data_IF_322496671842
#
_entry.id   IF_322496671842
#
_cell.length_a   1.000
_cell.length_b   1.000
_cell.length_c   1.000
_cell.angle_alpha   90.00
_cell.angle_beta   90.00
_cell.angle_gamma   90.00
#
_symmetry.space_group_name_H-M   'P 1'
#
loop_
_entity.id
_entity.type
_entity.pdbx_description
1 polymer ?
#
# COMPACT_ATOMS: atom_id res chain seq x y z
N UNK A 1 -17.73 -14.72 -5.54
CA UNK A 1 -17.16 -13.31 -5.22
C UNK A 1 -16.24 -12.75 -4.59
N UNK A 2 -15.32 -12.06 -4.97
CA UNK A 2 -13.98 -11.67 -3.68
C UNK A 2 -14.31 -10.66 -3.25
N UNK A 3 -14.35 -10.74 -1.64
CA UNK A 3 -14.95 -9.57 -0.76
C UNK A 3 -14.24 -8.19 -1.12
N UNK A 4 -14.53 -7.70 -0.43
CA UNK A 4 -13.77 -6.33 -0.73
C UNK A 4 -13.48 -5.36 0.59
N UNK A 5 -12.82 -5.28 1.23
CA UNK A 5 -12.73 -4.04 1.80
C UNK A 5 -12.68 -2.77 1.39
N UNK A 6 -13.40 -1.63 2.51
CA UNK A 6 -13.76 -0.66 2.01
C UNK A 6 -12.71 0.44 2.57
N UNK A 7 -12.31 1.30 2.20
CA UNK A 7 -11.47 2.23 3.19
C UNK A 7 -10.91 3.40 1.98
N UNK A 8 -10.33 4.18 2.84
CA UNK A 8 -10.07 5.51 2.91
C UNK A 8 -8.28 5.99 2.24
N UNK A 9 -7.15 6.35 1.99
CA UNK A 9 -5.84 6.99 1.82
C UNK A 9 -6.17 8.44 2.23
N UNK A 10 -5.09 8.50 3.23
CA UNK A 10 -5.02 10.22 3.71
C UNK A 10 -3.43 9.87 3.80
N UNK A 11 -2.49 11.37 3.59
CA UNK A 11 -1.50 11.92 3.69
C UNK A 11 -0.75 11.36 5.17
N UNK A 12 -1.48 11.44 5.61
CA UNK A 12 -1.14 11.73 7.39
C UNK A 12 -2.13 11.73 8.08
N UNK A 13 -2.08 11.90 9.75
CA UNK A 13 -3.25 11.51 10.72
C UNK A 13 -3.91 12.91 10.64
N UNK A 14 -3.88 14.26 10.42
CA UNK A 14 -4.72 15.23 10.26
C UNK A 14 -5.35 15.55 9.49
N UNK A 15 -4.92 15.16 7.62
CA UNK A 15 -5.92 14.50 7.11
C UNK A 15 -7.29 13.91 7.00
N UNK A 16 -6.52 12.23 8.13
CA UNK A 16 -7.50 11.64 8.79
C UNK A 16 -8.74 12.12 9.71
N UNK A 17 -7.91 13.18 10.82
CA UNK A 17 -8.98 13.43 11.25
C UNK A 17 -9.70 14.63 10.91
N UNK A 18 -9.64 15.41 10.25
CA UNK A 18 -10.39 16.23 9.16
C UNK A 18 -11.30 15.54 9.25
N UNK A 19 -10.58 14.42 8.06
CA UNK A 19 -12.50 13.51 7.40
C UNK A 19 -13.27 12.70 8.30
N UNK A 20 -12.94 12.32 9.70
CA UNK A 20 -13.62 11.06 10.77
C UNK A 20 -12.80 11.69 12.02
N UNK A 21 -13.39 13.10 12.44
CA UNK A 21 -12.91 13.94 13.75
C UNK A 21 -13.42 12.78 15.24
N UNK A 22 -14.29 11.89 15.16
CA UNK A 22 -15.23 11.02 16.00
C UNK A 22 -14.24 9.78 16.24
N UNK A 23 -12.83 9.52 15.59
CA UNK A 23 -11.84 8.52 15.54
C UNK A 23 -10.15 9.40 15.27
N UNK A 24 -10.42 10.60 15.52
CA UNK A 24 -9.25 11.10 15.89
C UNK A 24 -8.18 10.27 16.64
N UNK A 25 -8.58 10.15 17.82
CA UNK A 25 -7.30 8.99 18.15
C UNK A 25 -6.58 7.53 17.81
N UNK A 26 -7.71 7.17 16.95
CA UNK A 26 -7.37 6.11 15.78
C UNK A 26 -6.58 6.05 14.86
N UNK A 27 -7.03 7.36 14.27
CA UNK A 27 -6.26 8.11 13.53
C UNK A 27 -4.74 8.70 13.45
N UNK A 28 -4.22 8.56 14.88
CA UNK A 28 -3.02 8.78 15.56
C UNK A 28 -2.48 7.82 15.44
N UNK A 29 -3.17 6.21 15.61
CA UNK A 29 -2.28 5.19 16.07
C UNK A 29 -2.07 4.95 14.91
N UNK A 30 -2.87 4.52 13.87
CA UNK A 30 -2.90 3.85 12.55
C UNK A 30 -1.92 4.76 11.93
N UNK A 31 -1.60 6.39 11.78
CA UNK A 31 -1.09 6.93 11.00
C UNK A 31 0.71 5.97 12.07
N UNK A 32 0.71 5.86 13.20
CA UNK A 32 2.22 5.38 13.73
C UNK A 32 2.15 3.95 13.27
N UNK A 33 1.24 3.24 13.43
CA UNK A 33 1.71 2.04 13.06
C UNK A 33 2.05 2.01 11.69
N UNK A 34 1.46 2.92 10.42
CA UNK A 34 1.69 2.54 8.84
C UNK A 34 2.74 2.94 9.00
N UNK A 35 3.67 4.31 9.83
CA UNK A 35 5.12 3.97 9.92
C UNK A 35 5.97 3.06 10.21
N UNK A 36 5.31 2.35 11.14
CA UNK A 36 5.61 0.89 12.06
C UNK A 36 6.41 -0.06 11.17
N UNK A 37 4.88 -0.32 10.05
CA UNK A 37 4.83 -1.18 9.30
C UNK A 37 5.50 -0.92 7.79
N UNK A 38 5.82 0.73 6.92
CA UNK A 38 6.76 0.87 6.23
C UNK A 38 8.31 0.52 6.93
N UNK A 39 8.75 0.34 8.06
CA UNK A 39 9.83 0.32 8.08
C UNK A 39 10.37 -1.12 7.70
N UNK A 40 9.49 -1.93 8.12
CA UNK A 40 9.58 -3.45 8.22
C UNK A 40 9.18 -3.55 6.33
N UNK A 41 7.68 -3.10 5.49
CA UNK A 41 7.40 -3.57 4.52
C UNK A 41 7.82 -2.92 3.34
N UNK A 42 8.35 -1.66 2.95
CA UNK A 42 8.67 -1.00 2.39
C UNK A 42 9.67 -1.60 1.09
N UNK A 43 9.24 -1.23 0.06
CA UNK A 43 9.97 -1.55 -1.06
C UNK A 43 11.47 -0.98 -1.26
N UNK A 44 12.12 -2.33 -1.30
CA UNK A 44 14.01 -2.08 -1.43
C UNK A 44 14.35 -2.18 -2.94
N UNK A 45 15.58 -1.41 -2.67
CA UNK A 45 16.48 -1.08 -3.84
C UNK A 45 17.19 -1.39 -3.75
N UNK A 46 18.11 -2.10 -4.67
CA UNK A 46 20.02 -1.90 -4.58
C UNK A 46 20.54 -0.25 -4.77
N UNK A 47 20.02 0.39 -5.04
CA UNK A 47 20.68 1.59 -5.61
C UNK A 47 19.47 2.76 -5.93
N UNK A 48 19.56 4.13 -5.11
CA UNK A 48 18.69 4.79 -5.11
C UNK A 48 18.16 5.18 -6.72
N UNK A 49 18.71 5.15 -7.44
CA UNK A 49 18.54 5.31 -9.03
C UNK A 49 16.98 4.55 -9.35
N UNK A 50 17.27 3.30 -9.23
CA UNK A 50 16.51 2.10 -9.10
C UNK A 50 15.39 2.68 -8.24
N UNK A 51 15.40 2.91 -7.33
CA UNK A 51 14.06 3.60 -6.38
C UNK A 51 13.66 5.35 -7.14
N UNK A 52 14.46 5.96 -7.12
CA UNK A 52 13.51 6.71 -7.45
C UNK A 52 13.30 6.80 -9.14
N UNK A 53 13.62 6.01 -10.31
CA UNK A 53 12.89 5.75 -10.88
C UNK A 53 11.67 5.15 -11.00
N UNK A 54 10.71 4.58 -10.10
CA UNK A 54 9.77 4.15 -9.82
C UNK A 54 8.84 5.10 -8.92
N UNK A 55 9.52 5.36 -7.89
CA UNK A 55 8.75 6.94 -6.79
C UNK A 55 9.15 8.12 -7.22
N UNK A 56 9.38 8.38 -8.51
CA UNK A 56 9.91 9.96 -8.79
C UNK A 56 11.21 10.35 -7.78
N UNK A 57 11.69 11.37 -8.47
CA UNK A 57 13.38 11.97 -7.87
C UNK A 57 13.14 12.89 -6.60
N UNK A 58 14.48 12.67 -5.80
CA UNK A 58 14.24 13.00 -4.59
C UNK A 58 13.37 12.03 -3.18
N UNK A 59 12.75 10.81 -3.81
CA UNK A 59 11.75 10.62 -2.78
C UNK A 59 11.73 9.38 -1.88
N UNK A 60 13.54 8.80 -2.24
CA UNK A 60 14.29 7.65 -1.98
C UNK A 60 15.10 8.01 -0.88
N UNK A 61 15.30 7.15 0.32
CA UNK A 61 16.62 7.39 1.05
C UNK A 61 17.28 6.04 1.29
N UNK A 62 18.23 6.02 1.91
CA UNK A 62 18.90 4.50 2.32
C UNK A 62 18.74 4.36 3.67
N UNK A 63 18.09 2.94 3.93
CA UNK A 63 17.37 2.17 5.61
C UNK A 63 18.66 1.89 5.72
N UNK A 64 19.26 2.32 7.01
CA UNK A 64 20.52 1.70 7.41
C UNK A 64 19.77 0.15 7.88
N UNK A 65 18.48 0.24 8.55
CA UNK A 65 17.69 -0.97 9.39
C UNK A 65 17.67 -2.12 7.88
N UNK A 66 17.35 -1.74 6.89
CA UNK A 66 16.82 -2.59 6.01
C UNK A 66 18.19 -3.00 4.91
N UNK A 67 19.00 -2.44 5.04
CA UNK A 67 20.34 -2.31 4.16
C UNK A 67 19.70 -1.85 2.87
N UNK A 68 19.01 -1.08 2.30
CA UNK A 68 18.75 -0.61 0.92
C UNK A 68 18.10 0.63 0.95
N UNK A 69 17.94 1.00 -0.40
CA UNK A 69 17.32 2.42 -0.58
C UNK A 69 15.47 1.89 -0.39
N UNK A 70 15.15 2.77 0.16
CA UNK A 70 13.85 2.70 0.32
C UNK A 70 12.74 4.05 -0.08
N UNK A 71 11.64 3.92 -0.63
CA UNK A 71 10.92 4.97 -0.54
C UNK A 71 10.12 6.08 0.43
N UNK A 72 10.49 7.10 0.41
CA UNK A 72 9.48 7.45 1.42
C UNK A 72 8.15 6.95 1.45
N UNK A 73 6.86 6.73 1.94
CA UNK A 73 5.65 5.98 1.89
C UNK A 73 5.03 7.55 1.76
N UNK A 74 3.72 7.63 0.38
CA UNK A 74 3.13 8.82 0.35
C UNK A 74 1.82 9.01 1.00
N UNK A 75 1.67 8.59 1.78
CA UNK A 75 0.24 8.26 2.81
C UNK A 75 -0.15 6.71 3.17
N UNK A 76 -0.75 6.55 4.11
CA UNK A 76 -1.42 5.29 4.59
C UNK A 76 -3.30 4.86 3.95
N UNK A 77 -3.15 3.76 3.81
CA UNK A 77 -4.56 3.17 3.61
C UNK A 77 -5.41 3.20 5.29
N UNK A 78 -6.41 3.24 5.39
CA UNK A 78 -7.11 3.12 7.01
C UNK A 78 -8.80 2.85 6.40
N UNK A 79 -8.96 1.70 7.15
CA UNK A 79 -10.02 1.38 7.12
C UNK A 79 -10.81 0.23 8.14
N UNK A 80 -12.39 1.21 8.52
CA UNK A 80 -12.82 0.09 9.48
C UNK A 80 -13.51 -1.33 9.18
N UNK A 81 -13.26 -1.18 7.67
CA UNK A 81 -14.65 -2.46 7.42
C UNK A 81 -13.77 -3.64 7.51
N UNK A 82 -13.05 -3.79 8.66
CA UNK A 82 -12.36 -5.14 8.89
C UNK A 82 -12.90 -6.33 9.85
N UNK A 83 -14.32 -6.33 9.39
CA UNK A 83 -15.26 -7.43 9.87
C UNK A 83 -14.86 -8.75 8.85
N UNK A 84 -14.44 -8.68 7.59
CA UNK A 84 -14.82 -9.93 6.48
C UNK A 84 -12.84 -10.20 6.42
N UNK A 85 -12.50 -9.54 7.06
CA UNK A 85 -10.35 -10.08 7.65
C UNK A 85 -10.55 -10.94 8.42
N UNK A 86 -10.52 -12.31 8.34
CA UNK A 86 -10.24 -13.28 9.09
C UNK A 86 -8.63 -13.24 9.53
N UNK A 87 -9.36 -13.48 11.21
CA UNK A 87 -8.05 -14.04 12.10
C UNK A 87 -7.21 -12.63 12.16
N UNK A 88 -8.38 -11.23 11.67
CA UNK A 88 -7.85 -9.93 12.24
C UNK A 88 -8.88 -9.28 13.56
N UNK A 89 -8.15 -9.02 14.78
CA UNK A 89 -8.82 -9.21 15.94
C UNK A 89 -8.92 -6.96 16.30
N UNK A 90 -8.51 -6.40 15.67
CA UNK A 90 -8.23 -5.27 15.82
C UNK A 90 -9.48 -4.04 14.74
N UNK A 91 -10.38 -3.07 15.17
CA UNK A 91 -11.33 -2.91 14.65
C UNK A 91 -11.39 -1.39 13.41
N UNK A 92 -10.00 -1.57 13.11
CA UNK A 92 -9.06 -1.08 11.93
C UNK A 92 -7.94 -1.33 11.24
N UNK A 93 -7.92 -1.24 10.41
CA UNK A 93 -6.67 -1.82 9.48
C UNK A 93 -5.73 -0.67 8.82
N UNK A 94 -4.56 -0.75 8.96
CA UNK A 94 -3.80 0.41 8.35
C UNK A 94 -2.61 -0.36 7.61
N UNK A 95 -2.45 0.60 6.64
CA UNK A 95 -1.26 -0.11 5.80
C UNK A 95 0.07 1.32 5.09
N UNK A 96 1.07 1.38 4.91
CA UNK A 96 1.35 2.56 4.35
C UNK A 96 1.34 2.28 2.59
N UNK A 97 1.04 3.18 2.10
CA UNK A 97 0.82 3.27 0.67
C UNK A 97 2.27 3.90 -0.07
N UNK A 98 2.95 3.73 -1.16
CA UNK A 98 3.55 4.18 -2.37
C UNK A 98 3.07 4.48 -3.34
N UNK A 99 3.28 5.88 -4.10
CA UNK A 99 3.07 6.44 -4.99
C UNK A 99 3.37 5.96 -6.07
N UNK A 100 2.85 5.10 -6.96
CA UNK A 100 3.84 5.15 -8.10
C UNK A 100 2.77 4.91 -9.41
N UNK A 101 3.52 5.95 -10.45
CA UNK A 101 2.61 6.48 -11.50
C UNK A 101 1.46 7.00 -11.19
N UNK A 102 1.60 7.82 -10.22
CA UNK A 102 0.03 8.40 -9.88
C UNK A 102 -1.12 7.65 -8.99
N UNK A 103 -1.28 6.43 -9.00
CA UNK A 103 -1.70 5.48 -8.10
C UNK A 103 -0.48 5.27 -7.32
N UNK A 104 -1.62 4.29 -5.99
CA UNK A 104 -1.37 3.84 -4.46
C UNK A 104 -1.22 2.53 -4.51
N UNK A 105 -0.24 2.46 -4.27
CA UNK A 105 0.39 0.77 -3.88
C UNK A 105 1.08 0.27 -2.73
N UNK A 106 0.99 -0.63 -2.02
CA UNK A 106 1.44 -1.42 -0.28
C UNK A 106 2.64 -1.29 -1.20
N UNK A 107 3.37 -2.02 -0.17
CA UNK A 107 5.17 -2.27 -0.30
C UNK A 107 5.06 -3.69 -0.89
N UNK A 108 4.26 -4.30 -0.81
CA UNK A 108 4.01 -5.99 -1.89
C UNK A 108 2.90 -5.50 -3.66
N UNK A 109 3.28 -4.50 -3.91
CA UNK A 109 2.81 -4.23 -5.26
C UNK A 109 1.63 -4.37 -5.34
N UNK A 110 0.22 -4.28 -4.36
CA UNK A 110 -1.25 -4.58 -4.93
C UNK A 110 -1.40 -2.77 -5.21
N UNK A 111 -2.31 -3.09 -5.94
CA UNK A 111 -3.19 -1.49 -5.76
C UNK A 111 -4.42 -1.43 -4.82
N UNK A 112 -4.16 -0.10 -4.55
CA UNK A 112 -5.40 0.09 -3.42
C UNK A 112 -6.24 1.63 -3.94
N UNK A 113 -5.55 2.34 -5.38
CA UNK A 113 -6.63 3.28 -5.43
C UNK A 113 -5.49 4.10 -6.45
N UNK A 114 -6.06 5.17 -6.78
CA UNK A 114 -5.50 6.80 -7.61
C UNK A 114 -5.76 8.25 -7.40
N UNK A 115 -6.52 7.80 -6.10
CA UNK A 115 -6.84 8.94 -5.46
C UNK A 115 -6.65 8.91 -4.21
N UNK A 116 -6.45 10.51 -3.26
CA UNK A 116 -6.99 10.37 -1.79
C UNK A 116 -8.13 10.95 -1.31
N UNK A 117 -8.13 10.64 0.06
CA UNK A 117 -9.45 11.61 0.48
C UNK A 117 -11.06 10.90 -0.10
N UNK A 118 -10.63 9.92 -1.11
CA UNK A 118 -11.72 9.04 -1.55
C UNK A 118 -11.95 7.46 -1.28
N UNK A 119 -13.22 7.08 -0.77
CA UNK A 119 -13.28 5.80 -0.65
C UNK A 119 -12.89 4.90 -1.58
N UNK A 120 -12.39 4.13 -1.75
CA UNK A 120 -11.59 2.39 -2.01
C UNK A 120 -12.27 1.47 -1.86
N UNK A 121 -12.00 0.44 -2.80
CA UNK A 121 -12.53 -0.91 -2.12
C UNK A 121 -11.36 -1.24 -2.74
N UNK A 122 -10.62 -2.49 -1.89
CA UNK A 122 -9.61 -2.77 -2.31
C UNK A 122 -9.84 -4.66 -2.38
N UNK A 123 -9.19 -5.71 -3.42
CA UNK A 123 -9.83 -7.08 -2.93
C UNK A 123 -8.97 -7.08 -1.25
N UNK A 124 -10.13 -7.96 0.20
CA UNK A 124 -9.68 -8.70 1.15
C UNK A 124 -8.27 -9.55 0.75
N UNK A 125 -7.75 -10.21 0.11
CA UNK A 125 -7.24 -10.92 0.11
C UNK A 125 -5.69 -10.17 -0.14
N UNK A 126 -5.52 -8.66 -0.82
CA UNK A 126 -4.52 -7.58 -1.06
C UNK A 126 -3.98 -7.50 0.69
N UNK A 127 -4.66 -7.31 1.72
CA UNK A 127 -4.65 -6.44 2.79
C UNK A 127 -3.77 -7.50 3.45
N UNK A 128 -3.52 -8.90 3.10
CA UNK A 128 -2.92 -10.34 3.67
C UNK A 128 -1.38 -10.04 2.81
N UNK A 129 -1.06 -9.41 2.08
CA UNK A 129 0.16 -9.12 1.56
C UNK A 129 1.19 -8.35 1.81
N UNK A 130 2.19 -9.03 2.84
CA UNK A 130 3.25 -7.82 3.24
C UNK A 130 4.17 -8.21 2.12
N UNK A 131 5.05 -6.79 2.31
CA UNK A 131 5.78 -6.13 1.22
C UNK A 131 7.14 -6.69 1.46
N UNK A 132 8.27 -6.17 0.93
CA UNK A 132 9.55 -6.15 1.18
C UNK A 132 10.53 -6.77 -0.20
N UNK A 133 9.86 -6.46 -1.21
CA UNK A 133 10.82 -6.66 -2.52
C UNK A 133 10.16 -5.23 -3.08
N UNK A 134 10.99 -5.04 -4.78
CA UNK A 134 10.65 -3.65 -5.39
C UNK A 134 9.28 -3.63 -5.78
N UNK A 135 8.68 -2.76 -5.75
CA UNK A 135 7.12 -2.83 -6.55
C UNK A 135 6.98 -2.73 -8.35
N UNK A 136 7.89 -2.36 -8.51
CA UNK A 136 8.21 -2.95 -10.28
C UNK A 136 8.25 -4.06 -10.35
N UNK A 137 9.24 -4.91 -9.48
CA UNK A 137 9.19 -6.63 -9.65
C UNK A 137 7.91 -6.80 -9.53
N UNK A 138 7.54 -6.86 -8.01
CA UNK A 138 6.23 -6.98 -7.89
C UNK A 138 4.86 -6.96 -8.76
N UNK A 139 4.86 -5.50 -9.44
CA UNK A 139 3.93 -5.51 -11.02
C UNK A 139 4.34 -6.59 -11.80
N UNK A 140 5.64 -6.62 -12.20
CA UNK A 140 6.36 -7.43 -13.24
C UNK A 140 5.67 -9.40 -12.90
N UNK A 141 5.66 -9.47 -11.53
CA UNK A 141 5.27 -10.58 -10.77
C UNK A 141 3.44 -10.82 -11.01
N UNK A 142 3.31 -9.77 -10.65
CA UNK A 142 1.43 -9.52 -10.66
C UNK A 142 0.88 -8.87 -11.63
N UNK A 143 1.67 -9.14 -12.72
CA UNK A 143 0.67 -8.59 -14.54
C UNK A 143 0.71 -9.94 -15.38
N UNK A 144 -0.61 -10.57 -15.36
CA UNK A 144 -1.10 -11.31 -15.95
C UNK A 144 -0.50 -11.97 -16.55
N UNK A 145 0.31 -13.38 -16.43
CA UNK A 145 0.66 -14.44 -16.84
C UNK A 145 -0.43 -15.17 -16.90
N UNK A 146 -1.16 -15.47 -18.00
CA UNK A 146 -1.76 -16.35 -18.96
C UNK A 146 -3.29 -16.12 -18.64
N UNK A 147 -3.81 -15.12 -19.28
CA UNK A 147 -4.52 -15.45 -20.61
C UNK A 147 -4.07 -15.55 -21.82
N UNK A 148 -3.66 -16.96 -22.37
CA UNK A 148 -3.43 -17.73 -23.55
C UNK A 148 -4.54 -17.10 -24.11
N UNK A 149 -5.25 -16.57 -24.41
CA UNK A 149 -5.90 -16.85 -25.75
C UNK A 149 -5.95 -17.97 -26.59
N UNK A 150 -6.53 -19.24 -25.97
CA UNK A 150 -6.57 -20.36 -26.55
C UNK A 150 -7.37 -19.81 -28.13
N UNK A 151 -6.83 -19.00 -28.91
CA UNK A 151 -6.98 -19.12 -30.30
C UNK A 151 -6.96 -20.57 -31.08
N UNK A 152 -7.55 -21.52 -30.89
CA UNK A 152 -7.62 -22.63 -31.65
C UNK A 152 -9.30 -22.85 -31.88
N UNK A 153 -9.80 -21.91 -33.38
CA UNK A 153 -9.27 -22.11 -34.88
C UNK A 153 -8.83 -23.27 -35.27
N UNK A 154 -9.77 -24.18 -35.48
CA UNK A 154 -9.49 -25.85 -35.94
C UNK A 154 -10.65 -26.06 -36.01
#
# INVERSE_FOLDING_TARGET
QESKTEGYIFSDADECKSDSPEFSEQCDIAYQEALARAERNAPRYNNEFECENDFYEDDCYYSSSSRAYVPHFGGFFYSRSVNDLKGYNKSYYSEPMYRYKSKFYNGAGQFFGSYRNQSTKVATSNLNKRGGGTIGRAMSRGGFGKAVSVSRGG
#
